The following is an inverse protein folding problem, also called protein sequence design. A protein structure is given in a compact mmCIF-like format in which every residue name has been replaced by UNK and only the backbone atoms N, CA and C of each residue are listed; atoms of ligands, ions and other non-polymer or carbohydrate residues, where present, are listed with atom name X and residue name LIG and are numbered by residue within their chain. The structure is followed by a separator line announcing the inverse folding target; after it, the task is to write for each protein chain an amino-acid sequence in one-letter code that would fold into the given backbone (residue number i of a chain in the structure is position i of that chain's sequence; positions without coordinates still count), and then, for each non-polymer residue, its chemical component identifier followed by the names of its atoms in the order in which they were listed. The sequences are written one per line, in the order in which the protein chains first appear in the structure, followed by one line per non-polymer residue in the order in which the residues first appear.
data_IF_781814864836
#
_entry.id   IF_781814864836
#
_cell.length_a   1.000
_cell.length_b   1.000
_cell.length_c   1.000
_cell.angle_alpha   90.00
_cell.angle_beta   90.00
_cell.angle_gamma   90.00
#
_symmetry.space_group_name_H-M   'P 1'
#
loop_
_entity.id
_entity.type
_entity.pdbx_description
1 polymer ?
#
# COMPACT_ATOMS: atom_id res chain seq x y z
N UNK A 1 -14.92 3.35 13.22
CA UNK A 1 -14.28 2.44 12.44
C UNK A 1 -12.66 2.64 12.68
N UNK A 2 -12.23 1.55 13.60
CA UNK A 2 -10.86 1.54 13.28
C UNK A 2 -10.04 0.51 12.50
N UNK A 3 -8.94 1.29 12.19
CA UNK A 3 -8.27 0.77 11.25
C UNK A 3 -6.79 0.69 11.61
N UNK A 4 -6.15 -0.29 10.78
CA UNK A 4 -4.46 -0.66 11.10
C UNK A 4 -3.76 0.10 9.92
N UNK A 5 -3.05 0.70 10.02
CA UNK A 5 -2.10 1.71 8.59
C UNK A 5 -0.63 1.42 8.83
N UNK A 6 0.23 0.16 8.48
CA UNK A 6 1.57 -0.35 8.24
C UNK A 6 2.41 0.66 7.27
N UNK A 7 3.83 0.97 7.73
CA UNK A 7 4.30 1.87 6.52
C UNK A 7 4.15 3.15 7.28
N UNK A 8 3.01 3.46 8.21
CA UNK A 8 2.99 4.73 8.43
C UNK A 8 4.20 6.09 8.21
N UNK A 9 5.03 5.43 8.83
CA UNK A 9 6.67 6.85 8.99
C UNK A 9 7.03 6.94 7.44
N UNK A 10 6.38 6.08 6.52
CA UNK A 10 7.16 6.49 5.22
C UNK A 10 6.24 7.73 4.54
N UNK A 11 6.28 8.21 3.47
CA UNK A 11 6.04 9.46 2.69
C UNK A 11 4.13 9.53 2.83
N UNK A 12 4.08 8.21 1.73
CA UNK A 12 2.79 8.10 1.65
C UNK A 12 1.37 7.86 3.32
N UNK A 13 1.72 7.10 4.10
CA UNK A 13 1.69 6.33 5.33
C UNK A 13 1.38 7.59 6.49
N UNK A 14 2.57 8.93 6.14
CA UNK A 14 1.71 10.02 7.21
C UNK A 14 0.89 10.94 6.97
N UNK A 15 0.93 11.38 5.44
CA UNK A 15 -0.06 11.96 4.52
C UNK A 15 -1.78 11.29 5.14
N UNK A 16 -1.41 9.76 5.12
CA UNK A 16 -2.68 9.03 4.92
C UNK A 16 -3.16 8.54 6.81
N UNK A 17 -2.00 8.60 7.56
CA UNK A 17 -2.80 9.17 9.35
C UNK A 17 -3.49 10.40 9.23
N UNK A 18 -2.90 11.14 8.76
CA UNK A 18 -3.54 12.63 8.70
C UNK A 18 -5.06 12.57 8.15
N UNK A 19 -5.23 11.97 6.81
CA UNK A 19 -6.24 12.40 6.22
C UNK A 19 -7.18 11.13 6.80
N UNK A 20 -7.22 9.92 7.07
CA UNK A 20 -7.77 8.57 8.31
C UNK A 20 -8.17 9.52 8.99
N UNK A 21 -7.43 10.48 9.94
CA UNK A 21 -7.84 10.93 11.30
C UNK A 21 -8.92 11.91 11.26
N UNK A 22 -8.36 12.77 10.03
CA UNK A 22 -9.45 14.08 9.56
C UNK A 22 -10.81 13.30 9.00
N UNK A 23 -11.04 12.34 8.68
CA UNK A 23 -12.31 11.81 7.96
C UNK A 23 -12.78 10.63 9.32
N UNK A 24 -12.58 10.80 10.71
CA UNK A 24 -12.91 10.24 11.98
C UNK A 24 -12.52 8.73 11.94
N UNK A 25 -11.22 8.24 10.99
CA UNK A 25 -11.05 6.96 12.08
C UNK A 25 -10.26 6.77 12.92
N UNK A 26 -10.12 5.63 14.34
CA UNK A 26 -9.29 5.58 14.78
C UNK A 26 -8.34 5.01 13.98
N UNK A 27 -6.81 4.72 14.55
CA UNK A 27 -5.64 4.42 13.46
C UNK A 27 -4.89 3.96 14.60
N UNK A 28 -4.88 2.74 14.19
CA UNK A 28 -3.71 2.34 15.15
C UNK A 28 -2.45 1.69 13.75
N UNK A 29 -1.09 2.05 14.83
CA UNK A 29 0.10 1.89 13.24
C UNK A 29 1.50 0.99 14.08
N UNK A 30 2.32 0.21 13.12
CA UNK A 30 3.25 -0.13 13.36
C UNK A 30 4.08 0.77 13.26
N UNK A 31 5.26 1.02 13.55
CA UNK A 31 6.47 1.85 13.78
C UNK A 31 7.76 1.41 14.69
N UNK A 32 8.89 1.17 14.00
CA UNK A 32 10.47 1.08 14.74
C UNK A 32 10.82 2.20 15.18
N UNK A 33 10.49 2.94 14.79
CA UNK A 33 11.03 4.35 15.51
C UNK A 33 9.65 5.45 15.57
N UNK A 34 9.48 5.34 16.63
CA UNK A 34 7.53 6.00 17.26
C UNK A 34 8.16 7.32 16.94
N UNK A 35 9.24 8.21 16.84
CA UNK A 35 9.87 9.35 17.08
C UNK A 35 9.81 9.66 15.55
N UNK A 36 9.41 9.42 14.69
CA UNK A 36 9.36 9.89 13.04
C UNK A 36 7.82 10.07 12.93
N UNK A 37 6.73 9.68 14.35
CA UNK A 37 5.83 10.07 13.86
C UNK A 37 4.83 10.91 15.22
N UNK A 38 6.17 11.52 15.79
CA UNK A 38 5.82 12.94 16.80
C UNK A 38 4.84 13.87 16.50
N UNK A 39 4.68 14.13 15.30
CA UNK A 39 3.61 14.96 14.62
C UNK A 39 2.26 14.87 14.52
N UNK A 40 2.58 13.56 14.80
CA UNK A 40 0.90 12.66 14.36
C UNK A 40 0.40 11.65 15.69
N UNK A 41 1.79 12.03 16.87
CA UNK A 41 1.15 10.71 18.38
C UNK A 41 -0.07 11.06 18.76
N UNK A 42 -0.44 11.84 18.90
CA UNK A 42 -2.04 12.14 19.37
C UNK A 42 -3.34 11.57 18.45
N UNK A 43 -3.10 11.55 17.15
CA UNK A 43 -4.08 11.34 16.41
C UNK A 43 -3.92 9.29 15.85
N UNK A 44 -2.66 8.87 16.48
CA UNK A 44 -3.03 7.36 16.55
C UNK A 44 -2.57 6.75 17.53
N UNK A 45 -2.41 5.02 17.54
CA UNK A 45 -2.44 4.46 18.64
C UNK A 45 -0.91 3.60 18.32
N UNK A 46 0.06 3.91 18.60
CA UNK A 46 1.38 3.75 17.75
C UNK A 46 2.17 2.30 18.73
N UNK A 47 1.97 0.96 18.03
CA UNK A 47 2.61 0.14 18.25
C UNK A 47 4.09 0.02 18.07
N UNK A 48 5.12 0.21 18.81
CA UNK A 48 6.35 0.08 18.49
C UNK A 48 6.93 -1.46 18.47
N UNK A 49 7.38 -1.75 16.62
CA UNK A 49 8.06 -2.75 16.62
C UNK A 49 8.43 -2.98 15.09
N UNK A 50 8.87 -4.08 14.23
CA UNK A 50 9.31 -3.96 12.96
C UNK A 50 8.12 -4.92 12.30
N UNK A 51 7.68 -5.16 10.75
CA UNK A 51 7.64 -6.11 10.16
C UNK A 51 8.20 -7.10 9.69
N UNK A 52 9.08 -7.50 10.58
CA UNK A 52 9.76 -9.16 10.75
C UNK A 52 8.87 -9.60 12.51
N UNK A 53 8.15 -8.96 13.06
CA UNK A 53 7.68 -9.55 14.25
C UNK A 53 6.40 -9.70 14.17
N UNK A 54 5.94 -10.90 13.86
CA UNK A 54 4.70 -10.73 14.01
C UNK A 54 3.79 -10.88 15.26
N UNK A 55 4.29 -10.87 16.23
CA UNK A 55 3.27 -10.25 17.39
C UNK A 55 3.15 -8.68 17.76
N UNK A 56 4.00 -7.86 16.86
CA UNK A 56 3.75 -6.89 16.85
C UNK A 56 2.48 -6.17 15.91
N UNK A 57 2.45 -7.02 14.60
CA UNK A 57 1.72 -6.94 13.48
C UNK A 57 0.28 -7.60 14.18
N UNK A 58 0.48 -8.34 14.51
CA UNK A 58 -1.00 -8.71 15.38
C UNK A 58 -1.53 -8.11 16.50
N UNK A 59 -0.64 -7.31 17.43
CA UNK A 59 -0.72 -6.46 18.07
C UNK A 59 -1.74 -4.97 17.49
N UNK A 60 -1.11 -4.88 16.27
CA UNK A 60 -1.64 -3.22 15.67
C UNK A 60 -2.56 -3.81 15.00
N UNK A 61 -3.22 -4.87 14.29
CA UNK A 61 -4.12 -5.40 13.37
C UNK A 61 -5.09 -5.90 14.65
N UNK A 62 -5.21 -6.51 15.33
CA UNK A 62 -6.38 -6.78 16.48
C UNK A 62 -7.34 -5.78 16.31
N UNK A 63 -8.53 -6.18 16.68
CA UNK A 63 -9.56 -5.08 16.89
C UNK A 63 -9.99 -4.10 15.79
N UNK A 64 -9.26 -3.99 14.68
CA UNK A 64 -9.55 -3.45 13.62
C UNK A 64 -10.57 -3.97 12.58
N UNK A 65 -11.11 -3.13 11.66
CA UNK A 65 -12.02 -3.51 10.51
C UNK A 65 -11.48 -3.52 9.20
N UNK A 66 -10.47 -3.02 9.09
CA UNK A 66 -9.31 -3.27 7.81
C UNK A 66 -8.13 -2.96 8.02
N UNK A 67 -7.10 -3.50 7.17
CA UNK A 67 -5.85 -2.55 7.07
C UNK A 67 -4.95 -2.24 5.61
N UNK A 68 -4.90 -1.38 5.88
CA UNK A 68 -3.90 -0.29 5.11
C UNK A 68 -2.38 -0.69 4.92
N UNK A 69 -2.12 -1.25 3.95
CA UNK A 69 -0.21 -0.93 3.84
C UNK A 69 0.23 -0.17 2.87
N UNK A 70 1.03 0.85 2.89
CA UNK A 70 2.63 1.21 2.38
C UNK A 70 3.30 0.71 2.54
N UNK A 71 3.59 -0.44 3.20
CA UNK A 71 4.96 -1.34 3.26
C UNK A 71 5.26 -1.47 1.89
N UNK A 72 6.51 -1.73 1.31
CA UNK A 72 6.97 -1.74 0.58
C UNK A 72 8.60 -1.24 0.00
N UNK A 73 9.58 -2.04 -0.69
CA UNK A 73 10.83 -1.69 -0.82
C UNK A 73 10.88 -0.38 -1.33
N UNK A 74 12.06 0.47 -1.10
CA UNK A 74 12.59 1.54 -2.01
C UNK A 74 13.71 1.47 -2.64
N UNK A 75 13.27 2.42 -3.66
CA UNK A 75 14.76 2.42 -4.69
C UNK A 75 15.98 3.08 -3.75
N UNK A 76 17.01 2.49 -3.94
CA UNK A 76 18.55 3.14 -3.61
C UNK A 76 18.45 2.64 -1.96
N UNK A 77 17.16 1.86 -1.49
CA UNK A 77 17.66 1.52 0.19
C UNK A 77 18.21 -0.26 0.11
N UNK A 78 18.76 -0.98 0.69
CA UNK A 78 18.84 -2.81 0.60
C UNK A 78 17.40 -3.43 0.72
N UNK A 79 17.29 -3.93 -0.30
CA UNK A 79 15.43 -4.50 -0.38
C UNK A 79 16.27 -6.50 0.01
N UNK A 80 15.21 -6.93 1.51
CA UNK A 80 15.26 -8.34 0.87
C UNK A 80 13.49 -8.66 0.85
N UNK A 81 13.95 -9.61 -0.54
CA UNK A 81 12.39 -9.69 -0.86
C UNK A 81 11.38 -10.95 -0.26
N UNK A 82 12.61 -11.89 0.48
CA UNK A 82 11.81 -12.61 1.58
C UNK A 82 11.09 -12.19 2.59
N UNK A 83 12.12 -11.00 3.36
CA UNK A 83 11.46 -10.75 4.11
C UNK A 83 9.64 -9.86 3.67
N UNK A 84 10.10 -9.19 3.31
CA UNK A 84 8.33 -8.38 2.53
C UNK A 84 7.44 -9.47 2.09
N UNK A 85 7.72 -10.80 1.49
CA UNK A 85 6.76 -11.77 1.56
C UNK A 85 6.46 -12.48 2.18
N UNK A 86 7.00 -12.80 3.87
CA UNK A 86 7.42 -13.37 4.67
C UNK A 86 6.32 -12.16 5.70
N UNK A 87 6.66 -10.89 5.35
CA UNK A 87 5.55 -9.49 6.66
C UNK A 87 4.55 -10.18 5.76
N UNK A 88 3.76 -9.69 4.49
CA UNK A 88 3.00 -9.86 3.84
C UNK A 88 2.28 -11.43 4.38
N UNK A 89 2.54 -12.54 4.19
CA UNK A 89 1.77 -13.75 4.54
C UNK A 89 1.68 -13.57 6.18
N UNK A 90 2.07 -13.19 6.82
CA UNK A 90 2.35 -12.97 8.40
C UNK A 90 1.15 -12.07 8.79
N UNK A 91 0.88 -10.95 7.94
CA UNK A 91 -0.20 -10.38 7.84
C UNK A 91 -1.57 -11.24 7.12
N UNK A 92 -1.43 -11.23 6.38
CA UNK A 92 -2.85 -12.60 5.60
C UNK A 92 -3.10 -13.39 6.65
N UNK A 93 -2.39 -14.22 7.41
CA UNK A 93 -2.80 -15.05 8.38
C UNK A 93 -3.26 -14.76 9.52
N UNK A 94 -2.40 -13.66 9.86
CA UNK A 94 -3.41 -12.26 11.16
C UNK A 94 -4.91 -12.12 10.54
N UNK A 95 -4.76 -11.29 9.66
CA UNK A 95 -6.23 -10.59 9.25
C UNK A 95 -7.46 -11.82 9.02
N UNK A 96 -6.84 -13.20 8.71
CA UNK A 96 -7.70 -14.33 8.36
C UNK A 96 -8.49 -14.73 10.08
N UNK A 97 -7.12 -15.05 10.43
CA UNK A 97 -7.47 -15.58 12.05
C UNK A 97 -8.25 -14.25 12.77
N UNK A 98 -8.13 -13.23 12.98
CA UNK A 98 -9.34 -12.24 13.76
C UNK A 98 -10.69 -11.93 13.12
N UNK A 99 -10.71 -12.46 11.57
CA UNK A 99 -11.99 -12.56 10.88
C UNK A 99 -12.11 -10.73 10.33
N UNK A 100 -10.82 -10.63 10.03
CA UNK A 100 -10.70 -9.54 9.29
C UNK A 100 -10.80 -9.26 7.70
N UNK A 101 -11.59 -8.67 6.90
CA UNK A 101 -11.35 -9.17 5.25
C UNK A 101 -10.80 -7.43 4.64
N UNK A 102 -10.37 -7.15 5.25
CA UNK A 102 -10.51 -5.68 3.99
C UNK A 102 -8.79 -5.72 4.27
N UNK A 103 -8.61 -5.46 3.03
CA UNK A 103 -6.71 -5.54 2.72
C UNK A 103 -6.60 -4.81 1.57
N UNK A 104 -5.93 -3.49 1.85
CA UNK A 104 -5.66 -2.40 0.87
C UNK A 104 -4.04 -2.66 0.88
N UNK A 105 -3.33 -2.57 -0.17
CA UNK A 105 -2.12 -2.83 -0.22
C UNK A 105 -1.53 -1.53 -1.64
N UNK A 106 -0.05 -0.74 -0.89
CA UNK A 106 0.09 -0.02 -2.12
C UNK A 106 1.43 -0.86 -2.87
N UNK A 107 0.93 -1.12 -4.34
CA UNK A 107 1.85 -1.72 -5.12
C UNK A 107 3.09 -1.02 -6.27
N UNK A 108 2.76 -1.23 -7.23
CA UNK A 108 3.71 -0.49 -8.25
C UNK A 108 3.20 -0.68 -9.56
N UNK A 109 3.23 0.40 -10.22
CA UNK A 109 2.54 0.06 -11.87
C UNK A 109 3.82 -0.30 -12.74
N UNK A 110 5.06 -1.02 -11.79
CA UNK A 110 5.86 -1.62 -12.82
C UNK A 110 5.83 -3.18 -12.82
N UNK A 111 4.75 -3.59 -12.03
CA UNK A 111 4.54 -4.62 -11.85
C UNK A 111 3.18 -5.34 -12.50
N UNK A 112 3.38 -6.62 -13.01
CA UNK A 112 1.46 -7.20 -13.62
C UNK A 112 1.47 -7.52 -12.51
N UNK A 113 -0.36 -6.90 -12.66
CA UNK A 113 -0.79 -7.30 -11.63
C UNK A 113 -2.36 -7.70 -12.33
N UNK A 114 -2.10 -8.42 -13.45
CA UNK A 114 -4.08 -8.38 -14.36
C UNK A 114 -3.08 -9.47 -15.71
N UNK A 115 -4.52 -9.75 -16.48
CA UNK A 115 -4.24 -10.22 -17.61
C UNK A 115 -4.89 -8.74 -18.99
N UNK A 116 -3.89 -9.30 -20.02
CA UNK A 116 -4.24 -8.33 -21.08
C UNK A 116 -3.64 -6.22 -20.46
N UNK A 117 -2.86 -6.07 -19.84
CA UNK A 117 -2.05 -5.14 -19.54
C UNK A 117 -1.48 -4.55 -21.03
N UNK A 118 -2.20 -2.83 -20.94
CA UNK A 118 -1.54 -2.60 -21.58
C UNK A 118 -0.36 -1.81 -20.90
N UNK A 119 0.53 -2.12 -21.78
CA UNK A 119 2.69 -1.89 -21.60
C UNK A 119 2.77 -0.77 -22.27
N UNK A 120 2.26 0.54 -22.11
CA UNK A 120 2.89 1.71 -22.33
C UNK A 120 4.45 1.70 -22.22
N UNK A 121 4.96 2.83 -22.98
CA UNK A 121 6.22 2.61 -23.24
C UNK A 121 7.17 3.38 -22.30
N UNK A 122 5.90 4.38 -21.17
CA UNK A 122 6.84 4.83 -20.29
C UNK A 122 7.00 3.35 -18.93
N UNK A 123 5.83 2.23 -19.28
CA UNK A 123 6.20 1.22 -18.05
C UNK A 123 7.19 0.44 -18.41
N UNK A 124 7.04 0.23 -19.86
CA UNK A 124 8.29 -0.81 -20.10
C UNK A 124 9.48 -0.07 -19.52
N UNK A 125 9.97 1.27 -20.00
CA UNK A 125 11.26 1.63 -19.49
C UNK A 125 11.67 1.73 -17.99
N UNK A 126 10.12 2.33 -17.25
CA UNK A 126 10.14 1.52 -15.94
C UNK A 126 11.04 0.44 -15.45
N UNK A 127 10.18 -0.43 -16.31
CA UNK A 127 10.58 -2.13 -15.77
C UNK A 127 11.83 -2.21 -16.50
N UNK A 128 12.04 -1.78 -17.00
CA UNK A 128 13.54 -2.50 -17.83
C UNK A 128 14.70 -1.97 -16.79
N UNK A 129 14.28 -0.08 -16.67
CA UNK A 129 15.34 0.20 -15.56
C UNK A 129 15.49 -0.73 -13.68
N UNK A 130 14.39 -1.31 -13.73
CA UNK A 130 14.13 -1.99 -11.98
C UNK A 130 14.56 -3.37 -12.64
N UNK A 131 14.45 -3.84 -13.83
CA UNK A 131 15.27 -5.28 -13.94
C UNK A 131 16.42 -5.39 -14.30
N UNK A 132 17.55 -3.95 -14.43
CA UNK A 132 18.72 -3.62 -14.71
C UNK A 132 19.29 -3.09 -12.90
N UNK A 133 18.68 -2.36 -12.19
CA UNK A 133 19.04 -1.84 -10.97
C UNK A 133 17.92 -2.47 -9.64
N UNK A 134 17.21 -2.56 -10.00
CA UNK A 134 15.99 -2.26 -8.60
C UNK A 134 15.68 -4.31 -8.73
N UNK A 135 16.05 -5.33 -9.86
CA UNK A 135 15.43 -6.53 -9.27
C UNK A 135 15.26 -7.13 -8.10
N UNK A 136 15.84 -6.83 -6.67
CA UNK A 136 14.83 -7.41 -6.14
C UNK A 136 13.80 -6.59 -5.75
N UNK A 137 13.46 -5.39 -5.75
CA UNK A 137 12.19 -4.73 -6.13
C UNK A 137 11.01 -5.73 -6.67
N UNK A 138 11.23 -5.92 -8.12
CA UNK A 138 10.56 -6.63 -8.76
C UNK A 138 9.52 -7.65 -8.03
N UNK A 139 11.12 -8.77 -7.62
CA UNK A 139 11.39 -9.88 -6.86
C UNK A 139 9.78 -10.08 -5.93
N UNK A 140 10.35 -8.90 -4.69
CA UNK A 140 9.48 -8.67 -3.61
C UNK A 140 7.69 -7.85 -4.11
N UNK A 141 7.68 -7.32 -4.72
CA UNK A 141 6.55 -7.18 -5.75
C UNK A 141 5.85 -8.08 -6.23
N UNK A 142 7.00 -9.12 -6.58
CA UNK A 142 6.28 -10.49 -7.39
C UNK A 142 5.51 -11.63 -6.43
N UNK A 143 6.48 -11.94 -5.48
CA UNK A 143 6.14 -12.42 -3.99
C UNK A 143 4.54 -12.08 -3.37
N UNK A 144 4.60 -10.38 -3.11
CA UNK A 144 3.52 -10.09 -2.39
C UNK A 144 2.23 -10.28 -3.13
N UNK A 145 2.58 -10.10 -4.65
CA UNK A 145 1.13 -10.29 -5.64
C UNK A 145 0.91 -11.51 -5.44
N UNK A 146 1.69 -12.96 -5.71
CA UNK A 146 1.37 -14.36 -5.47
C UNK A 146 0.49 -14.72 -4.49
N UNK A 147 0.96 -14.11 -2.86
CA UNK A 147 0.69 -14.15 -1.51
C UNK A 147 -1.00 -13.59 -1.67
N UNK A 148 -0.79 -12.47 -2.20
CA UNK A 148 -2.49 -11.48 -1.81
C UNK A 148 -3.36 -12.34 -3.03
N UNK A 149 -3.00 -12.97 -4.52
CA UNK A 149 -3.84 -13.83 -5.43
C UNK A 149 -4.45 -14.76 -4.96
N UNK A 150 -3.97 -15.92 -4.29
CA UNK A 150 -4.28 -16.97 -2.78
C UNK A 150 -4.71 -16.89 -1.90
N UNK A 151 -4.85 -15.37 -1.35
CA UNK A 151 -5.70 -15.31 -0.13
C UNK A 151 -7.21 -14.71 -0.14
N UNK A 152 -7.77 -15.42 0.90
CA UNK A 152 -9.35 -15.58 0.73
C UNK A 152 -9.79 -13.89 1.39
N UNK A 153 -9.00 -12.71 1.55
CA UNK A 153 -9.12 -11.06 1.62
C UNK A 153 -9.91 -10.92 0.67
N UNK A 154 -10.38 -9.75 1.30
CA UNK A 154 -11.16 -8.89 0.14
C UNK A 154 -10.31 -7.48 -0.07
N UNK A 155 -8.92 -8.34 -0.79
CA UNK A 155 -7.36 -7.26 -0.61
C UNK A 155 -8.15 -6.18 -1.92
N UNK A 156 -7.55 -5.49 -1.78
CA UNK A 156 -6.92 -4.43 -3.22
C UNK A 156 -5.73 -4.07 -3.68
N UNK A 157 -4.86 -4.18 -4.67
CA UNK A 157 -3.15 -3.83 -4.88
C UNK A 157 -3.54 -2.30 -5.44
N UNK A 158 -3.04 -1.42 -4.89
CA UNK A 158 -3.42 -0.23 -5.03
C UNK A 158 -1.94 -0.06 -6.16
N UNK A 159 -1.97 -0.30 -7.48
CA UNK A 159 -0.63 0.12 -8.45
C UNK A 159 -0.36 1.84 -9.20
N UNK A 160 0.27 2.58 -8.08
CA UNK A 160 0.58 3.93 -8.50
C UNK A 160 1.70 4.10 -9.71
N UNK A 161 2.43 4.68 -10.38
CA UNK A 161 3.30 5.01 -10.69
C UNK A 161 3.94 5.86 -10.04
N UNK A 162 4.53 7.14 -10.22
CA UNK A 162 5.43 7.66 -9.34
C UNK A 162 4.70 8.63 -8.51
N UNK A 163 5.10 8.05 -7.20
CA UNK A 163 3.94 9.10 -6.52
C UNK A 163 4.83 10.43 -6.01
N UNK A 164 4.11 11.75 -6.32
CA UNK A 164 4.74 12.99 -6.50
C UNK A 164 3.58 13.56 -5.11
N UNK A 165 4.84 14.97 -4.90
CA UNK A 165 4.30 15.53 -3.77
C UNK A 165 3.73 17.00 -4.27
N UNK A 166 3.04 16.90 -5.54
CA UNK A 166 1.99 17.82 -6.41
C UNK A 166 1.02 17.78 -5.82
N UNK A 167 0.26 19.14 -5.83
CA UNK A 167 -1.19 19.07 -5.29
C UNK A 167 -1.87 18.39 -5.81
N UNK A 168 -2.78 17.89 -5.20
CA UNK A 168 -4.06 16.95 -5.29
C UNK A 168 -5.30 17.67 -6.63
N UNK A 169 -5.02 16.54 -7.60
CA UNK A 169 -6.33 17.41 -8.89
C UNK A 169 -7.74 17.09 -8.15
N UNK A 170 -7.58 15.82 -7.22
CA UNK A 170 -9.08 15.26 -6.80
C UNK A 170 -9.30 14.88 -7.99
N UNK A 171 -8.94 13.89 -8.84
CA UNK A 171 -9.38 13.52 -9.92
C UNK A 171 -8.64 12.43 -10.34
N UNK A 172 -8.79 11.18 -10.00
CA UNK A 172 -8.23 9.99 -10.29
C UNK A 172 -8.87 9.05 -11.29
N UNK A 173 -7.63 8.54 -12.05
CA UNK A 173 -8.22 7.68 -12.85
C UNK A 173 -7.10 6.09 -12.73
N UNK A 174 -8.67 5.17 -12.01
CA UNK A 174 -8.00 3.87 -12.13
C UNK A 174 -8.93 2.86 -12.90
N UNK A 175 -7.89 1.56 -13.03
CA UNK A 175 -8.29 0.48 -14.43
C UNK A 175 -7.28 -0.51 -14.44
N UNK A 176 -7.72 -1.54 -14.44
CA UNK A 176 -6.66 -2.73 -14.71
C UNK A 176 -5.29 -2.73 -15.75
N UNK A 177 -5.86 -2.16 -16.45
CA UNK A 177 -5.19 -2.53 -17.87
C UNK A 177 -4.25 -1.06 -18.76
N UNK A 178 -4.67 0.03 -17.93
CA UNK A 178 -3.82 1.18 -18.47
C UNK A 178 -3.65 1.85 -17.45
N UNK A 179 -2.56 3.19 -17.68
CA UNK A 179 -2.59 4.21 -16.80
C UNK A 179 -2.77 4.96 -18.22
N UNK A 180 -3.34 6.39 -17.48
CA UNK A 180 -3.59 7.83 -17.94
C UNK A 180 -2.38 8.46 -17.98
N UNK A 181 -1.95 8.85 -16.55
CA UNK A 181 -0.60 9.42 -16.24
C UNK A 181 0.36 8.70 -15.86
N UNK A 182 1.71 9.18 -15.98
CA UNK A 182 2.84 8.91 -15.19
C UNK A 182 3.11 9.10 -13.64
N UNK A 183 1.99 9.80 -13.01
CA UNK A 183 2.38 10.09 -11.81
C UNK A 183 0.85 10.29 -11.34
N UNK A 184 1.06 10.24 -9.43
CA UNK A 184 0.03 10.24 -9.05
C UNK A 184 0.49 11.28 -8.02
N UNK A 185 -0.46 12.32 -7.30
CA UNK A 185 -0.12 13.19 -5.94
C UNK A 185 -0.51 12.52 -5.21
N UNK A 186 0.29 12.46 -3.91
CA UNK A 186 0.09 11.64 -2.44
C UNK A 186 -1.12 12.06 -2.37
N UNK A 187 -1.22 13.06 -2.06
CA UNK A 187 -2.85 13.08 -1.86
C UNK A 187 -4.03 13.00 -2.48
N UNK A 188 -3.76 12.93 -3.87
CA UNK A 188 -4.97 11.93 -4.71
C UNK A 188 -5.18 10.34 -4.43
N UNK A 189 -3.84 10.15 -4.49
CA UNK A 189 -3.92 8.17 -4.01
C UNK A 189 -4.23 8.04 -2.27
N UNK A 190 -3.78 9.25 -1.79
CA UNK A 190 -4.65 8.35 -0.12
C UNK A 190 -6.05 8.72 -0.02
N UNK A 191 -6.55 9.76 -0.68
CA UNK A 191 -7.68 10.01 -0.68
C UNK A 191 -8.56 8.41 -1.55
N UNK A 192 -8.19 8.09 -2.69
CA UNK A 192 -8.37 7.05 -3.10
C UNK A 192 -8.38 5.54 -2.26
N UNK A 193 -7.03 5.84 -1.09
CA UNK A 193 -7.17 4.44 -0.58
C UNK A 193 -8.24 4.10 0.22
N UNK A 194 -8.44 5.30 0.65
CA UNK A 194 -9.26 5.93 1.87
C UNK A 194 -11.01 5.44 1.71
N UNK A 195 -11.29 5.52 0.20
CA UNK A 195 -12.38 5.47 -0.40
C UNK A 195 -12.60 3.69 -0.58
N UNK A 196 -11.10 3.09 -0.57
CA UNK A 196 -11.32 1.73 -0.98
C UNK A 196 -11.77 0.70 0.48
N UNK A 197 -11.42 1.45 1.27
CA UNK A 197 -12.09 1.24 3.08
C UNK A 197 -13.75 0.68 2.64
N UNK A 198 -14.55 0.80 2.20
CA UNK A 198 -15.99 0.76 1.93
C UNK A 198 -16.64 0.39 0.59
N UNK A 199 -15.79 0.76 -0.59
CA UNK A 199 -16.22 0.27 -1.73
C UNK A 199 -16.10 -0.98 -2.41
N UNK A 200 -16.88 -1.70 -2.92
CA UNK A 200 -16.08 -3.31 -3.46
C UNK A 200 -15.89 -3.15 -4.87
N UNK A 201 -15.53 -2.05 -5.82
CA UNK A 201 -15.41 -2.29 -6.63
C UNK A 201 -14.09 -2.65 -7.43
N UNK A 202 -12.83 -2.81 -6.71
CA UNK A 202 -11.57 -3.42 -6.44
C UNK A 202 -11.44 -3.99 -5.81
N UNK A 203 -12.22 -5.28 -5.10
CA UNK A 203 -12.27 -6.29 -4.47
C UNK A 203 -11.46 -7.25 -5.08
N UNK A 204 -9.98 -8.06 -4.75
CA UNK A 204 -9.73 -9.00 -5.50
C UNK A 204 -9.01 -8.43 -7.26
N UNK A 205 -8.93 -7.07 -6.65
CA UNK A 205 -8.15 -6.49 -8.21
C UNK A 205 -7.05 -5.37 -7.64
N UNK A 206 -6.44 -5.63 -8.29
CA UNK A 206 -5.11 -4.41 -8.55
C UNK A 206 -4.73 -3.68 -9.86
N UNK A 207 -5.81 -2.36 -9.60
CA UNK A 207 -5.78 -1.23 -10.38
C UNK A 207 -4.32 -0.53 -10.74
N UNK A 208 -4.25 -0.20 -11.92
CA UNK A 208 -3.25 0.70 -12.02
C UNK A 208 -4.14 2.34 -12.07
N UNK A 209 -3.20 3.20 -10.64
CA UNK A 209 -3.97 4.86 -10.27
C UNK A 209 -3.34 5.87 -10.61
N UNK A 210 -3.59 6.67 -11.09
CA UNK A 210 -2.97 8.09 -11.59
C UNK A 210 -3.79 9.32 -11.51
N UNK A 211 -3.02 10.33 -10.95
CA UNK A 211 -3.90 11.39 -11.01
C UNK A 211 -4.50 11.87 -12.56
N UNK A 212 -5.56 12.64 -13.04
CA UNK A 212 -5.90 13.55 -13.87
C UNK A 212 -5.62 14.56 -14.21
N UNK A 213 -5.06 15.06 -15.51
CA UNK A 213 -4.98 16.70 -15.41
C UNK A 213 -6.31 17.61 -15.01
N UNK A 214 -5.50 18.56 -14.26
CA UNK A 214 -6.72 19.56 -13.94
C UNK A 214 -7.28 20.13 -15.54
#
# INVERSE_FOLDING_TARGET
MKIAILGSTGFVGKVLINKAFAAGYQVKTLARYPEKLEDVKDMVEIIKGSISEPLKIEATIEGTEAVLSTIGPHAGKPCDPLLYEKAIKDIVNIMDRNGIKRYIQIGGAAHEGGENEDWSLNRRILRLFLRLFGKKILVAKHLEWEVLKTSDLDWTLVRPPRISNDEGTGRIYANEQRLESIKVSVEDLTDFILEQINSKDWIRKAPLVSSLKK
#
